data_IF_310970220158
#
_entry.id   IF_310970220158
#
_cell.length_a   1.000
_cell.length_b   1.000
_cell.length_c   1.000
_cell.angle_alpha   90.00
_cell.angle_beta   90.00
_cell.angle_gamma   90.00
#
_symmetry.space_group_name_H-M   'P 1'
#
loop_
_entity.id
_entity.type
_entity.pdbx_description
1 polymer ?
#
# COMPACT_ATOMS: atom_id res chain seq x y z
N UNK A 1 2.44 -1.19 12.85
CA UNK A 1 0.76 -0.46 13.05
C UNK A 1 -0.35 -1.35 13.72
N UNK A 2 -0.63 -0.79 14.72
CA UNK A 2 -1.90 -1.15 15.76
C UNK A 2 -3.08 -1.11 14.87
N UNK A 3 -3.83 -2.83 14.69
CA UNK A 3 -5.21 -2.87 14.36
C UNK A 3 -6.56 -2.25 15.26
N UNK A 4 -7.27 -1.63 14.96
CA UNK A 4 -8.39 -0.77 15.51
C UNK A 4 -7.76 1.12 15.79
N UNK A 5 -6.39 0.99 15.68
CA UNK A 5 -6.37 2.58 15.34
C UNK A 5 -6.03 3.13 14.23
N UNK A 6 -6.39 4.99 14.59
CA UNK A 6 -6.36 5.46 13.49
C UNK A 6 -5.48 5.26 12.34
N UNK A 7 -5.41 5.13 11.23
CA UNK A 7 -3.99 4.96 10.42
C UNK A 7 -3.06 6.28 10.46
N UNK A 8 -2.16 6.29 10.88
CA UNK A 8 -1.18 7.55 10.48
C UNK A 8 -1.41 8.36 9.43
N UNK A 9 -1.73 9.65 9.52
CA UNK A 9 -1.73 10.54 8.15
C UNK A 9 -0.35 10.47 7.34
N UNK A 10 -0.25 11.16 5.88
CA UNK A 10 0.78 11.51 5.52
C UNK A 10 0.56 12.38 4.30
N UNK A 11 1.74 12.88 3.48
CA UNK A 11 1.25 13.64 2.31
C UNK A 11 2.97 13.40 2.08
N UNK A 12 2.99 12.40 0.71
CA UNK A 12 3.98 12.27 0.06
C UNK A 12 4.36 12.67 -1.21
N UNK A 13 5.19 12.56 -1.84
CA UNK A 13 5.62 13.05 -3.18
C UNK A 13 5.05 11.44 -4.24
N UNK A 14 4.38 12.05 -5.58
CA UNK A 14 3.87 11.01 -6.58
C UNK A 14 5.53 11.66 -7.80
N UNK A 15 5.21 10.37 -8.30
CA UNK A 15 6.02 10.66 -9.43
C UNK A 15 6.15 11.93 -10.39
N UNK A 16 5.01 12.13 -10.49
CA UNK A 16 5.22 13.53 -11.14
C UNK A 16 5.05 14.88 -10.31
N UNK A 17 5.69 14.77 -9.27
CA UNK A 17 5.66 16.07 -8.08
C UNK A 17 4.73 16.58 -7.26
N UNK A 18 3.67 15.99 -7.25
CA UNK A 18 2.76 16.61 -6.57
C UNK A 18 2.59 15.79 -5.64
N UNK A 19 1.63 16.15 -5.04
CA UNK A 19 1.15 15.47 -3.61
C UNK A 19 0.11 14.40 -3.30
N UNK A 20 0.81 13.68 -2.89
CA UNK A 20 -0.57 12.48 -2.34
C UNK A 20 -0.86 12.59 -1.01
N UNK A 21 -2.47 12.58 -0.29
CA UNK A 21 -2.57 12.59 1.08
C UNK A 21 -3.36 11.34 1.21
N UNK A 22 -2.94 10.82 2.55
CA UNK A 22 -4.05 9.35 2.97
C UNK A 22 -5.70 10.29 3.20
N UNK A 23 -5.28 11.04 4.32
CA UNK A 23 -6.80 11.37 4.45
C UNK A 23 -7.73 12.12 2.86
N UNK A 24 -7.22 12.20 2.33
CA UNK A 24 -7.86 12.82 1.20
C UNK A 24 -9.08 11.30 0.54
N UNK A 25 -8.60 10.25 0.63
CA UNK A 25 -8.81 9.08 0.36
C UNK A 25 -9.94 8.15 1.28
N UNK A 26 -10.44 8.87 2.25
CA UNK A 26 -10.82 8.75 3.64
C UNK A 26 -12.56 8.31 2.94
N UNK A 27 -13.34 7.67 3.91
CA UNK A 27 -14.23 7.00 2.97
C UNK A 27 -14.64 5.92 2.21
N UNK A 28 -13.17 5.76 1.80
CA UNK A 28 -12.70 4.36 1.12
C UNK A 28 -12.31 3.42 1.92
N UNK A 29 -12.09 2.14 1.26
CA UNK A 29 -10.92 1.11 1.94
C UNK A 29 -9.99 1.77 0.89
N UNK A 30 -8.55 1.08 1.85
CA UNK A 30 -7.40 1.82 1.18
C UNK A 30 -6.51 0.72 1.92
N UNK A 31 -5.60 0.69 0.65
CA UNK A 31 -4.41 -0.79 0.99
C UNK A 31 -3.30 -0.13 0.76
N UNK A 32 -2.36 0.14 1.76
CA UNK A 32 -1.41 0.40 1.36
C UNK A 32 -0.28 -0.63 1.60
N UNK A 33 1.00 -0.55 0.44
CA UNK A 33 1.77 -1.79 -0.25
C UNK A 33 3.29 -0.93 0.26
N UNK A 34 3.49 -0.86 1.28
CA UNK A 34 5.38 -1.01 1.88
C UNK A 34 6.20 -1.80 1.07
N UNK A 35 7.04 -0.86 0.39
CA UNK A 35 7.73 -1.57 -0.89
C UNK A 35 9.44 -1.30 -1.32
N UNK A 36 10.23 -1.69 -1.72
CA UNK A 36 11.22 -0.67 -2.47
C UNK A 36 11.61 -1.45 -3.55
N UNK A 37 12.52 -0.62 -4.51
CA UNK A 37 12.82 -1.38 -5.43
C UNK A 37 13.96 -2.31 -5.75
N UNK A 38 14.60 -2.26 -4.37
CA UNK A 38 15.43 -3.39 -3.71
C UNK A 38 15.10 -4.60 -3.34
N UNK A 39 13.46 -4.82 -3.03
CA UNK A 39 12.85 -6.09 -2.12
C UNK A 39 12.50 -6.72 -3.14
N UNK A 40 13.11 -8.23 -3.53
CA UNK A 40 12.74 -9.28 -4.26
C UNK A 40 11.42 -9.69 -3.95
N UNK A 41 11.15 -9.79 -2.79
CA UNK A 41 9.94 -10.42 -2.42
C UNK A 41 8.74 -9.53 -2.72
N UNK A 42 8.70 -8.68 -2.82
CA UNK A 42 7.91 -7.12 -3.18
C UNK A 42 7.52 -7.61 -4.46
N UNK A 43 8.73 -7.71 -5.57
CA UNK A 43 8.22 -7.47 -7.06
C UNK A 43 7.97 -8.86 -7.26
N UNK A 44 8.28 -10.35 -6.43
CA UNK A 44 7.68 -11.17 -6.81
C UNK A 44 6.36 -11.08 -6.17
N UNK A 45 5.88 -10.60 -5.78
CA UNK A 45 4.39 -10.55 -5.70
C UNK A 45 3.73 -9.39 -6.59
N UNK A 46 4.61 -8.93 -7.29
CA UNK A 46 3.44 -8.18 -8.38
C UNK A 46 2.60 -8.30 -9.28
N UNK A 47 2.88 -9.49 -9.79
CA UNK A 47 2.01 -10.16 -10.43
C UNK A 47 0.36 -10.73 -10.37
N UNK A 48 0.21 -11.29 -8.72
CA UNK A 48 -0.55 -11.28 -8.02
C UNK A 48 -1.43 -10.09 -7.42
N UNK A 49 -0.40 -9.14 -6.94
CA UNK A 49 -1.33 -8.12 -6.79
C UNK A 49 -1.85 -7.18 -7.61
N UNK A 50 -1.69 -7.33 -9.09
CA UNK A 50 -2.17 -6.82 -10.41
C UNK A 50 -3.14 -7.29 -10.38
N UNK A 51 -3.65 -8.78 -10.18
CA UNK A 51 -4.67 -9.83 -10.20
C UNK A 51 -5.21 -9.25 -9.15
N UNK A 52 -5.48 -9.15 -8.03
CA UNK A 52 -5.91 -8.54 -7.27
C UNK A 52 -6.37 -7.18 -7.29
N UNK A 53 -5.74 -6.01 -7.96
CA UNK A 53 -6.45 -4.84 -8.34
C UNK A 53 -7.20 -4.99 -9.56
N UNK A 54 -7.35 -5.90 -10.37
CA UNK A 54 -8.42 -5.89 -11.48
C UNK A 54 -9.25 -5.99 -10.24
N UNK A 55 -9.61 -7.25 -9.92
CA UNK A 55 -10.92 -7.50 -8.99
C UNK A 55 -11.45 -6.85 -8.21
N UNK A 56 -10.69 -5.71 -7.11
CA UNK A 56 -10.88 -5.42 -6.32
C UNK A 56 -10.64 -3.75 -6.50
N UNK A 57 -9.69 -3.17 -7.07
CA UNK A 57 -9.34 -2.06 -7.77
C UNK A 57 -10.77 -0.91 -7.68
N UNK A 58 -11.63 -1.23 -8.44
CA UNK A 58 -13.19 -0.03 -8.04
C UNK A 58 -13.61 -0.23 -6.77
N UNK A 59 -13.21 -0.90 -5.74
CA UNK A 59 -13.49 -0.64 -4.35
C UNK A 59 -12.77 -0.33 -3.42
N UNK A 60 -11.51 -0.55 -3.37
CA UNK A 60 -10.08 -0.30 -2.72
C UNK A 60 -9.19 0.70 -3.36
N UNK A 61 -9.03 1.45 -2.67
CA UNK A 61 -7.35 2.41 -3.09
C UNK A 61 -6.50 1.84 -2.57
N UNK A 62 -5.76 1.53 -3.86
CA UNK A 62 -4.33 0.50 -3.47
C UNK A 62 -3.26 1.57 -3.92
N UNK A 63 -2.46 1.90 -2.72
CA UNK A 63 -1.03 2.98 -3.08
C UNK A 63 0.16 2.58 -2.67
N UNK A 64 1.08 2.25 -3.26
CA UNK A 64 2.02 2.25 -3.31
C UNK A 64 3.23 2.96 -2.79
N UNK A 65 3.51 2.28 -1.59
CA UNK A 65 4.72 3.63 -0.73
C UNK A 65 6.05 3.12 -0.68
N UNK A 66 6.76 3.91 -1.63
CA UNK A 66 8.30 3.03 -2.00
C UNK A 66 9.02 3.49 -0.68
N UNK A 67 10.08 3.05 0.03
CA UNK A 67 10.81 2.63 1.07
C UNK A 67 12.69 2.53 0.79
N UNK A 68 13.07 3.39 1.41
CA UNK A 68 14.45 3.43 1.69
C UNK A 68 15.33 3.27 0.23
N UNK A 69 14.59 3.84 -0.83
CA UNK A 69 14.86 4.29 -2.18
C UNK A 69 15.14 5.91 -2.51
N UNK A 70 16.34 5.90 -3.53
CA UNK A 70 16.51 7.00 -4.22
C UNK A 70 15.41 7.37 -5.18
N UNK A 71 15.26 8.12 -5.31
CA UNK A 71 14.26 8.57 -6.54
C UNK A 71 14.35 8.44 -7.47
N UNK A 72 15.78 7.93 -8.26
CA UNK A 72 15.90 7.69 -9.88
C UNK A 72 15.70 6.05 -9.75
N UNK A 73 16.10 5.42 -8.64
CA UNK A 73 15.45 4.15 -8.48
C UNK A 73 14.18 3.75 -8.35
N UNK A 74 13.62 4.19 -7.96
CA UNK A 74 12.13 4.34 -7.56
C UNK A 74 11.36 4.22 -8.98
N UNK A 75 11.65 5.07 -9.71
CA UNK A 75 11.27 5.73 -10.81
C UNK A 75 11.47 4.67 -11.81
N UNK A 76 12.17 4.32 -12.28
CA UNK A 76 13.25 2.80 -12.60
C UNK A 76 12.38 1.73 -12.47
N UNK A 77 12.07 1.53 -11.42
CA UNK A 77 11.04 0.46 -10.77
C UNK A 77 9.56 0.62 -11.37
N UNK A 78 9.43 1.79 -11.17
CA UNK A 78 7.62 2.04 -11.91
C UNK A 78 7.49 2.09 -13.15
N UNK A 79 8.73 1.73 -13.62
CA UNK A 79 8.30 1.78 -15.75
C UNK A 79 8.53 0.23 -15.70
N UNK A 80 9.57 -0.70 -14.96
CA UNK A 80 10.07 -1.55 -15.56
C UNK A 80 8.67 -2.39 -15.22
N UNK A 81 7.86 -2.32 -13.83
CA UNK A 81 7.13 -3.18 -13.63
C UNK A 81 5.55 -3.04 -13.58
N UNK A 82 5.50 -1.59 -14.22
CA UNK A 82 4.37 -1.03 -14.41
C UNK A 82 2.91 -1.20 -13.58
N UNK A 83 3.37 -0.75 -12.22
CA UNK A 83 2.24 -0.78 -11.16
C UNK A 83 1.26 -0.10 -11.45
N UNK A 84 -0.16 -0.31 -12.03
CA UNK A 84 -1.43 0.20 -12.33
C UNK A 84 -2.27 1.12 -10.64
N UNK A 85 -1.50 1.22 -10.00
CA UNK A 85 -1.89 1.93 -8.71
C UNK A 85 -1.26 3.05 -7.93
N UNK A 86 -1.55 4.15 -7.95
CA UNK A 86 -0.97 5.02 -7.37
C UNK A 86 0.00 4.78 -6.56
N UNK A 87 1.51 5.46 -6.40
CA UNK A 87 2.48 5.45 -6.00
C UNK A 87 2.84 6.63 -5.63
N UNK A 88 3.70 6.53 -4.32
CA UNK A 88 4.56 7.59 -3.56
C UNK A 88 5.33 6.87 -2.78
N UNK A 89 6.49 7.81 -2.69
CA UNK A 89 7.86 7.64 -2.09
C UNK A 89 8.17 8.49 -0.66
N UNK A 90 8.39 7.53 0.38
CA UNK A 90 8.31 8.02 1.87
C UNK A 90 10.04 8.31 1.71
N UNK A 91 10.19 9.59 1.26
CA UNK A 91 11.41 10.50 1.17
C UNK A 91 12.33 10.84 2.82
N UNK A 92 11.85 10.62 3.75
CA UNK A 92 12.30 10.55 5.31
C UNK A 92 12.21 9.72 5.85
N UNK A 93 11.49 8.29 5.45
CA UNK A 93 11.47 7.52 6.70
C UNK A 93 10.68 7.25 7.84
N UNK A 94 9.82 8.29 7.77
CA UNK A 94 8.89 9.09 8.87
C UNK A 94 7.65 8.49 8.74
N UNK A 95 7.20 7.51 7.44
CA UNK A 95 5.75 6.68 7.29
C UNK A 95 5.88 5.36 7.59
N UNK A 96 7.15 4.92 7.11
CA UNK A 96 7.63 3.73 7.56
C UNK A 96 7.43 3.18 9.21
N UNK A 97 8.36 4.72 9.41
CA UNK A 97 7.85 4.48 11.28
C UNK A 97 6.84 4.71 11.96
N UNK A 98 6.82 5.63 11.54
CA UNK A 98 4.58 5.78 12.11
C UNK A 98 3.99 4.47 12.10
N UNK A 99 4.10 3.69 10.85
CA UNK A 99 3.39 2.45 10.41
C UNK A 99 4.28 1.37 11.30
N UNK A 100 5.32 1.69 11.99
CA UNK A 100 6.19 0.68 12.57
C UNK A 100 6.72 -0.38 11.83
N UNK A 101 6.77 -0.44 10.12
CA UNK A 101 7.74 -1.84 9.27
C UNK A 101 9.02 -1.87 9.53
N UNK A 102 8.24 -3.35 9.52
CA UNK A 102 9.66 -3.74 10.25
C UNK A 102 10.40 -5.03 9.31
N UNK A 103 9.52 -5.20 8.16
CA UNK A 103 10.05 -5.70 6.95
C UNK A 103 8.90 -5.72 5.92
N UNK A 104 9.22 -6.21 4.47
CA UNK A 104 9.04 -5.71 3.30
C UNK A 104 8.76 -7.07 2.73
N UNK A 105 7.96 -7.45 1.56
CA UNK A 105 6.49 -6.48 1.79
C UNK A 105 5.89 -5.91 2.89
N UNK A 106 4.95 -4.84 3.44
CA UNK A 106 3.99 -4.67 4.26
C UNK A 106 2.99 -4.33 4.12
N UNK A 107 2.04 -4.45 4.50
CA UNK A 107 0.44 -4.12 3.49
C UNK A 107 -0.69 -3.76 5.16
N UNK A 108 -1.10 -2.61 4.75
CA UNK A 108 -1.99 -2.31 5.98
C UNK A 108 -3.41 -2.50 5.20
N UNK A 109 -4.32 -2.71 5.71
CA UNK A 109 -5.79 -2.15 5.34
C UNK A 109 -6.31 -1.42 6.29
N UNK A 110 -6.67 -0.21 5.30
CA UNK A 110 -7.72 0.76 6.08
C UNK A 110 -9.19 0.74 5.82
N UNK A 111 -9.94 0.89 7.02
CA UNK A 111 -11.45 0.72 6.40
C UNK A 111 -12.15 2.41 6.33
N UNK A 112 -13.16 2.48 5.77
CA UNK A 112 -13.43 4.08 5.41
C UNK A 112 -13.24 4.94 6.32
N UNK A 113 -13.54 4.44 7.68
CA UNK A 113 -13.30 5.03 8.87
C UNK A 113 -12.00 5.85 9.01
N UNK A 114 -11.14 5.77 8.45
CA UNK A 114 -9.52 5.83 8.38
C UNK A 114 -9.16 4.67 9.64
N UNK A 115 -9.72 3.71 10.10
CA UNK A 115 -9.05 2.56 10.88
C UNK A 115 -8.46 1.47 10.32
N UNK A 116 -7.14 1.32 11.42
CA UNK A 116 -6.76 -0.07 10.12
C UNK A 116 -7.25 -1.12 10.44
N UNK A 117 -7.67 -1.99 9.50
CA UNK A 117 -8.32 -3.32 9.58
C UNK A 117 -7.47 -4.59 10.06
N UNK A 118 -6.33 -4.51 9.10
CA UNK A 118 -5.65 -5.61 9.30
C UNK A 118 -4.53 -5.37 8.80
N UNK A 119 -3.35 -5.77 8.90
CA UNK A 119 -1.51 -6.11 8.49
C UNK A 119 -1.54 -7.19 8.30
N UNK A 120 -0.20 -6.99 7.16
CA UNK A 120 0.29 -8.33 6.47
C UNK A 120 1.83 -7.73 6.67
N UNK A 121 2.56 -9.31 6.90
CA UNK A 121 4.23 -9.03 7.23
C UNK A 121 4.31 -10.26 6.04
N UNK A 122 5.30 -9.39 5.32
CA UNK A 122 5.71 -10.78 4.18
C UNK A 122 4.52 -10.83 2.92
N UNK A 123 5.20 -11.74 2.02
CA UNK A 123 4.05 -12.18 0.82
C UNK A 123 3.13 -13.43 1.54
N UNK A 124 2.00 -12.94 1.69
CA UNK A 124 1.46 -13.95 2.39
C UNK A 124 -0.27 -14.36 1.51
N UNK A 125 -0.11 -15.67 1.25
CA UNK A 125 -1.34 -16.01 0.35
C UNK A 125 -2.56 -15.42 1.58
N UNK A 126 -2.70 -15.66 2.65
CA UNK A 126 -3.71 -14.96 3.94
C UNK A 126 -4.19 -13.75 3.01
N UNK A 127 -2.93 -12.76 3.10
CA UNK A 127 -4.12 -11.36 2.45
C UNK A 127 -4.74 -11.09 1.26
N UNK A 128 -4.30 -12.35 0.14
CA UNK A 128 -5.48 -12.44 -0.99
C UNK A 128 -6.22 -13.21 -0.26
N UNK A 129 -6.40 -14.17 0.52
CA UNK A 129 -7.79 -14.46 0.81
C UNK A 129 -8.70 -13.90 1.68
N UNK A 130 -7.78 -13.16 2.51
CA UNK A 130 -8.67 -12.36 3.64
C UNK A 130 -9.63 -11.08 2.91
N UNK A 131 -8.28 -10.41 1.89
CA UNK A 131 -9.18 -9.19 1.29
C UNK A 131 -10.66 -9.33 0.87
N UNK A 132 -10.35 -10.57 -0.16
CA UNK A 132 -12.35 -10.58 -0.60
C UNK A 132 -13.21 -11.15 0.54
N UNK A 133 -12.79 -11.53 1.39
CA UNK A 133 -14.07 -11.86 2.43
C UNK A 133 -14.32 -10.29 3.46
N UNK A 134 -13.37 -9.49 3.78
CA UNK A 134 -13.65 -8.38 4.02
C UNK A 134 -14.79 -7.31 2.78
N UNK A 135 -14.41 -7.37 2.25
CA UNK A 135 -14.62 -6.54 0.96
C UNK A 135 -16.10 -7.01 0.45
N UNK A 136 -16.62 -8.01 1.27
CA UNK A 136 -17.40 -8.85 0.32
C UNK A 136 -18.57 -8.40 1.40
N UNK A 137 -18.05 -8.77 2.70
CA UNK A 137 -18.59 -8.63 4.05
C UNK A 137 -19.16 -7.18 4.11
N UNK A 138 -18.93 -6.13 3.97
CA UNK A 138 -18.86 -5.46 4.12
C UNK A 138 -19.99 -4.16 2.42
N UNK A 139 -20.43 -5.24 2.15
CA UNK A 139 -21.55 -5.04 1.70
C UNK A 139 -22.73 -5.24 1.79
N UNK A 140 -23.70 -5.86 2.61
CA UNK A 140 -24.21 -6.13 3.58
C UNK A 140 -23.87 -5.44 4.95
#
# INVERSE_FOLDING_TARGET
AKVGAMAPDFSLPTPKGDTLTLSSLQGKYVLLDFWGSWCTWCIKGFPKMKECYVQYGDRIEFVGIDCNDKAEKWKQALEKYQLPWPQVRDTDANVETAYRVKGYPYKVLIGPDGKILKTYLGEVETFYQELGQIITSDKD
#
